data_IF_545496149130
#
_entry.id   IF_545496149130
#
_cell.length_a   1.000
_cell.length_b   1.000
_cell.length_c   1.000
_cell.angle_alpha   90.00
_cell.angle_beta   90.00
_cell.angle_gamma   90.00
#
_symmetry.space_group_name_H-M   'P 1'
#
loop_
_entity.id
_entity.type
_entity.pdbx_description
1 polymer ?
#
# COMPACT_ATOMS: atom_id res chain seq x y z
N UNK A 1 -53.66 -60.45 4.37
CA UNK A 1 -53.19 -60.13 2.85
C UNK A 1 -51.50 -59.92 3.31
N UNK A 2 -51.01 -60.72 2.63
CA UNK A 2 -50.11 -60.86 1.60
C UNK A 2 -48.47 -60.64 2.04
N UNK A 3 -47.87 -61.16 2.13
CA UNK A 3 -46.25 -61.43 1.84
C UNK A 3 -45.11 -60.61 1.44
N UNK A 4 -44.07 -60.53 1.65
CA UNK A 4 -43.33 -61.83 1.80
C UNK A 4 -41.52 -61.65 1.66
N UNK A 5 -40.87 -62.33 2.43
CA UNK A 5 -39.15 -62.10 2.27
C UNK A 5 -38.02 -61.60 1.62
N UNK A 6 -37.31 -61.24 2.24
CA UNK A 6 -35.60 -60.57 1.52
C UNK A 6 -35.00 -60.57 2.05
N UNK A 7 -33.30 -61.48 2.71
CA UNK A 7 -32.47 -61.61 3.15
C UNK A 7 -31.50 -60.62 2.41
N UNK A 8 -30.52 -59.73 2.98
CA UNK A 8 -29.13 -59.92 2.46
C UNK A 8 -28.13 -59.23 3.35
N UNK A 9 -27.31 -60.10 3.95
CA UNK A 9 -25.98 -59.18 4.63
C UNK A 9 -25.04 -58.57 3.66
N UNK A 10 -24.09 -57.69 4.23
CA UNK A 10 -22.92 -57.74 3.56
C UNK A 10 -22.19 -56.51 4.49
N UNK A 11 -21.10 -57.20 5.09
CA UNK A 11 -20.29 -56.29 5.90
C UNK A 11 -19.43 -55.31 4.92
N UNK A 12 -19.42 -54.07 5.33
CA UNK A 12 -18.71 -52.85 4.75
C UNK A 12 -17.52 -52.96 5.53
N UNK A 13 -16.27 -53.35 5.12
CA UNK A 13 -14.68 -53.16 5.03
C UNK A 13 -14.40 -51.58 4.78
N UNK A 14 -14.32 -50.87 6.14
CA UNK A 14 -13.75 -49.69 5.80
C UNK A 14 -12.44 -49.79 5.39
N UNK A 15 -12.17 -49.60 4.61
CA UNK A 15 -10.58 -49.09 4.04
C UNK A 15 -10.60 -48.00 4.68
N UNK A 16 -9.86 -47.43 5.33
CA UNK A 16 -8.77 -46.44 5.87
C UNK A 16 -7.35 -46.34 4.63
N UNK A 17 -8.10 -45.38 3.51
CA UNK A 17 -7.00 -44.64 2.39
C UNK A 17 -6.49 -43.63 3.12
N UNK A 18 -5.48 -43.99 4.25
CA UNK A 18 -4.49 -42.94 4.00
C UNK A 18 -4.11 -42.13 2.98
N UNK A 19 -4.55 -41.15 2.95
CA UNK A 19 -4.68 -40.02 2.02
C UNK A 19 -3.13 -38.99 2.63
N UNK A 20 -2.35 -39.93 2.01
CA UNK A 20 -0.66 -39.33 1.90
C UNK A 20 -1.07 -37.06 2.01
N UNK A 21 -0.80 -36.63 2.69
CA UNK A 21 -0.96 -35.56 2.88
C UNK A 21 0.01 -35.08 1.56
N UNK A 22 -0.20 -34.91 0.95
CA UNK A 22 0.75 -34.18 -0.24
C UNK A 22 1.26 -32.86 0.52
N UNK A 23 2.52 -32.56 0.81
CA UNK A 23 2.87 -30.93 1.40
C UNK A 23 2.68 -30.25 -0.28
N UNK A 24 1.09 -30.10 -0.17
CA UNK A 24 1.26 -28.62 -0.92
C UNK A 24 2.12 -27.50 -0.90
N UNK A 25 3.21 -28.15 -2.02
CA UNK A 25 4.54 -26.45 -2.26
C UNK A 25 3.82 -25.62 -1.87
N UNK A 26 3.89 -24.31 -1.15
CA UNK A 26 3.58 -23.53 -0.54
C UNK A 26 4.65 -22.22 -0.88
N UNK A 27 4.31 -21.29 -1.94
CA UNK A 27 5.35 -20.03 -1.88
C UNK A 27 5.24 -19.42 -0.77
N UNK A 28 6.66 -18.96 -0.48
CA UNK A 28 6.64 -17.92 0.47
C UNK A 28 6.37 -16.32 0.22
N UNK A 29 5.83 -15.39 0.12
CA UNK A 29 5.53 -14.50 -0.73
C UNK A 29 4.91 -13.62 0.37
N UNK A 30 5.00 -12.20 0.03
CA UNK A 30 4.18 -11.03 0.51
C UNK A 30 3.54 -10.32 0.05
N UNK A 31 2.04 -11.06 -0.59
CA UNK A 31 1.41 -10.37 -0.96
C UNK A 31 0.36 -9.10 -1.31
N UNK A 32 1.25 -8.18 -0.05
CA UNK A 32 0.71 -6.84 -0.09
C UNK A 32 1.13 -6.09 -1.01
N UNK A 33 0.65 -4.84 -1.81
CA UNK A 33 1.21 -4.34 -2.38
C UNK A 33 2.25 -3.36 -1.26
N UNK A 34 3.10 -2.46 -1.98
CA UNK A 34 3.84 -1.78 -1.50
C UNK A 34 4.42 -0.24 -2.19
N UNK A 35 3.91 0.56 -1.36
CA UNK A 35 4.61 1.89 -1.64
C UNK A 35 5.82 2.26 -1.35
N UNK A 36 6.98 2.98 -2.34
CA UNK A 36 8.12 3.21 -1.62
C UNK A 36 8.82 5.04 -1.97
N UNK A 37 9.68 5.34 -1.56
CA UNK A 37 10.32 6.46 -2.09
C UNK A 37 11.24 6.52 -2.84
N UNK A 38 10.99 7.57 -3.95
CA UNK A 38 12.33 6.96 -5.06
C UNK A 38 13.25 7.26 -4.39
N UNK A 39 13.94 6.33 -5.00
CA UNK A 39 15.82 6.87 -4.18
C UNK A 39 16.10 5.65 -2.89
N UNK A 40 14.81 4.78 -2.73
CA UNK A 40 15.15 4.28 -1.51
C UNK A 40 15.37 2.87 -2.10
N UNK A 41 15.80 2.05 -1.32
CA UNK A 41 16.15 0.24 -1.66
C UNK A 41 14.97 -0.37 -1.45
N UNK A 42 14.34 -1.36 -1.92
CA UNK A 42 13.25 -2.10 -2.20
C UNK A 42 13.85 -4.13 -1.75
N UNK A 43 13.18 -4.22 -1.38
CA UNK A 43 13.30 -5.50 -1.56
C UNK A 43 12.13 -6.87 -1.43
N UNK A 44 11.99 -7.32 -2.33
CA UNK A 44 11.09 -8.33 -3.32
C UNK A 44 10.98 -9.34 -2.85
N UNK A 45 10.30 -10.12 -1.49
CA UNK A 45 10.41 -11.57 -0.90
C UNK A 45 9.82 -12.59 -1.74
N UNK A 46 10.26 -13.79 -1.93
CA UNK A 46 10.26 -14.75 -2.54
C UNK A 46 11.07 -15.69 -2.46
N UNK A 47 10.35 -17.17 -1.71
CA UNK A 47 11.09 -18.46 -1.43
C UNK A 47 10.21 -19.49 -1.83
N UNK A 48 10.64 -20.56 -1.00
CA UNK A 48 10.20 -22.28 -1.39
C UNK A 48 10.78 -22.94 0.02
N UNK A 49 10.02 -23.69 0.56
CA UNK A 49 10.52 -24.74 1.09
C UNK A 49 10.89 -25.92 0.91
N UNK A 50 11.05 -26.30 -0.37
CA UNK A 50 11.40 -27.23 -0.89
C UNK A 50 12.70 -26.49 -1.94
N UNK A 51 13.23 -27.94 -2.60
CA UNK A 51 14.37 -27.88 -3.87
C UNK A 51 13.38 -27.07 -5.15
N UNK A 52 14.37 -26.10 -5.98
CA UNK A 52 13.25 -25.72 -7.22
C UNK A 52 14.75 -25.63 -7.76
N UNK A 53 14.47 -25.46 -9.17
CA UNK A 53 15.28 -25.64 -10.55
C UNK A 53 15.56 -23.95 -10.67
N UNK A 54 14.60 -23.20 -10.92
CA UNK A 54 14.85 -21.74 -11.49
C UNK A 54 13.72 -20.93 -10.60
N UNK A 55 14.04 -19.69 -10.46
CA UNK A 55 13.17 -18.45 -9.94
C UNK A 55 13.34 -17.29 -10.95
N UNK A 56 12.44 -16.82 -11.36
CA UNK A 56 12.14 -15.62 -11.99
C UNK A 56 11.60 -14.43 -10.90
N UNK A 57 11.49 -13.29 -11.75
CA UNK A 57 10.59 -12.07 -11.19
C UNK A 57 10.42 -11.29 -12.72
N UNK A 58 9.03 -11.49 -12.87
CA UNK A 58 8.83 -10.48 -14.03
C UNK A 58 7.85 -9.35 -13.99
N UNK A 59 7.80 -8.03 -14.64
CA UNK A 59 7.68 -6.88 -14.47
C UNK A 59 6.11 -6.63 -15.51
N UNK A 60 5.38 -6.19 -15.09
CA UNK A 60 4.32 -5.70 -16.02
C UNK A 60 4.56 -5.34 -17.47
N UNK A 61 5.69 -4.43 -17.57
CA UNK A 61 6.19 -4.00 -18.69
C UNK A 61 7.50 -4.78 -19.32
N UNK A 62 7.13 -6.43 -18.72
CA UNK A 62 7.60 -7.38 -20.10
C UNK A 62 8.94 -7.56 -19.80
N UNK A 63 9.61 -6.82 -18.83
CA UNK A 63 11.29 -7.18 -18.37
C UNK A 63 10.91 -8.64 -17.30
N UNK A 64 11.93 -9.30 -17.70
CA UNK A 64 12.05 -10.64 -16.66
C UNK A 64 13.58 -10.51 -15.95
N UNK A 65 13.55 -11.35 -15.16
CA UNK A 65 14.67 -11.36 -14.04
C UNK A 65 15.08 -12.51 -13.57
N UNK A 66 16.00 -13.43 -14.25
CA UNK A 66 16.44 -14.65 -13.68
C UNK A 66 17.31 -14.32 -12.24
N UNK A 67 16.59 -14.82 -11.53
CA UNK A 67 17.34 -14.52 -10.14
C UNK A 67 18.96 -15.28 -9.94
N UNK A 68 19.39 -16.00 -10.41
CA UNK A 68 20.72 -16.15 -9.94
C UNK A 68 21.48 -15.17 -11.26
N UNK A 69 21.14 -14.40 -12.31
CA UNK A 69 21.61 -13.66 -12.77
C UNK A 69 21.93 -12.25 -11.72
N UNK A 70 20.62 -11.93 -11.45
CA UNK A 70 20.89 -10.73 -10.20
C UNK A 70 21.60 -10.89 -8.99
N UNK A 71 21.70 -12.43 -8.47
CA UNK A 71 22.32 -12.82 -7.75
C UNK A 71 24.31 -12.55 -7.90
N UNK A 72 24.40 -13.19 -9.09
CA UNK A 72 25.79 -13.10 -9.48
C UNK A 72 25.80 -11.67 -10.48
N UNK A 73 25.52 -10.75 -9.93
CA UNK A 73 25.72 -9.35 -10.30
C UNK A 73 25.97 -8.68 -11.30
N UNK A 74 24.69 -9.61 -12.60
CA UNK A 74 24.53 -9.13 -14.32
C UNK A 74 23.49 -8.24 -14.55
N UNK A 75 23.19 -7.83 -13.42
CA UNK A 75 22.29 -6.69 -13.49
C UNK A 75 22.42 -5.01 -12.56
N UNK A 76 22.78 -4.50 -13.13
CA UNK A 76 22.81 -3.15 -12.29
C UNK A 76 21.97 -3.01 -11.36
N UNK A 77 22.16 -2.49 -10.15
CA UNK A 77 20.82 -1.96 -9.25
C UNK A 77 20.15 -2.59 -9.20
N UNK A 78 20.27 -4.03 -8.88
CA UNK A 78 19.70 -5.46 -8.66
C UNK A 78 20.72 -6.16 -7.58
N UNK A 79 20.24 -6.92 -6.92
CA UNK A 79 21.35 -7.49 -6.14
C UNK A 79 20.46 -8.37 -5.23
N UNK A 80 21.34 -9.58 -5.22
CA UNK A 80 20.60 -10.76 -3.68
C UNK A 80 20.15 -9.88 -2.39
N UNK A 81 18.81 -10.57 -1.66
CA UNK A 81 18.88 -9.76 -0.04
C UNK A 81 19.61 -10.74 0.71
N UNK A 82 20.24 -9.84 1.66
CA UNK A 82 21.00 -10.37 3.16
C UNK A 82 20.63 -11.18 3.71
N UNK A 83 19.17 -11.60 3.48
CA UNK A 83 19.03 -13.02 4.26
C UNK A 83 18.27 -13.79 3.10
N UNK A 84 18.55 -15.05 2.77
CA UNK A 84 17.90 -15.65 1.73
C UNK A 84 17.15 -17.13 2.40
N UNK A 85 17.00 -17.26 3.92
CA UNK A 85 16.29 -18.10 4.44
C UNK A 85 14.89 -17.51 4.08
N UNK A 86 14.20 -18.79 3.62
CA UNK A 86 12.76 -18.81 2.74
C UNK A 86 13.03 -17.41 1.93
N UNK A 87 13.93 -17.12 1.26
CA UNK A 87 13.87 -15.89 0.70
C UNK A 87 14.91 -15.85 -1.11
N UNK A 88 14.96 -17.37 -1.29
CA UNK A 88 16.21 -17.61 -1.83
C UNK A 88 16.27 -17.25 -3.56
N UNK A 89 14.84 -16.78 -3.76
CA UNK A 89 14.26 -16.09 -5.07
C UNK A 89 14.04 -14.49 -4.83
N UNK A 90 14.48 -13.81 -3.75
CA UNK A 90 14.26 -12.59 -3.53
C UNK A 90 14.77 -11.86 -4.51
N UNK A 91 14.81 -11.23 -4.43
CA UNK A 91 15.49 -9.41 -5.16
C UNK A 91 15.46 -8.11 -4.31
N UNK A 92 16.39 -7.67 -4.23
CA UNK A 92 16.83 -6.13 -3.75
C UNK A 92 16.97 -5.21 -5.07
N UNK A 93 16.25 -4.09 -5.53
CA UNK A 93 16.37 -2.82 -6.09
C UNK A 93 17.27 -2.13 -5.08
N UNK A 94 17.79 -1.50 -5.96
CA UNK A 94 19.25 -0.70 -5.35
C UNK A 94 18.59 1.19 -4.82
N UNK A 95 18.00 1.06 -5.87
CA UNK A 95 17.28 2.60 -5.91
C UNK A 95 15.91 2.55 -6.78
N UNK A 96 14.99 2.68 -6.51
CA UNK A 96 13.73 2.49 -7.00
C UNK A 96 13.26 3.70 -7.25
N UNK A 97 12.89 3.42 -8.15
CA UNK A 97 11.97 4.41 -9.86
C UNK A 97 10.82 4.31 -9.99
N UNK A 98 9.92 5.48 -10.61
CA UNK A 98 8.78 5.35 -10.93
C UNK A 98 8.60 4.52 -12.27
N UNK A 99 9.75 4.22 -12.88
CA UNK A 99 9.40 2.90 -13.98
C UNK A 99 9.37 1.42 -13.09
N UNK A 100 10.13 1.62 -12.06
CA UNK A 100 9.70 0.26 -11.36
C UNK A 100 7.77 0.44 -10.60
N UNK A 101 7.57 1.24 -10.76
CA UNK A 101 5.82 1.10 -10.30
C UNK A 101 5.28 -0.27 -11.15
N UNK A 102 4.36 -1.32 -10.54
CA UNK A 102 3.81 -1.90 -11.44
C UNK A 102 3.74 -3.23 -10.56
N UNK A 103 2.91 -4.00 -11.44
CA UNK A 103 2.86 -5.65 -10.74
C UNK A 103 4.15 -6.10 -11.16
N UNK A 104 4.86 -6.70 -9.90
CA UNK A 104 6.12 -7.41 -10.06
C UNK A 104 5.51 -8.95 -9.58
N UNK A 105 5.82 -10.04 -10.41
CA UNK A 105 5.20 -11.29 -10.42
C UNK A 105 6.67 -12.27 -10.14
N UNK A 106 6.35 -12.73 -8.85
CA UNK A 106 7.71 -13.95 -8.36
C UNK A 106 7.16 -15.54 -9.38
N UNK A 107 7.76 -16.16 -9.92
CA UNK A 107 7.56 -17.60 -10.44
C UNK A 107 8.93 -18.27 -10.08
N UNK A 108 8.43 -19.52 -9.30
CA UNK A 108 9.42 -20.33 -9.17
C UNK A 108 9.11 -21.73 -9.37
N UNK A 109 10.15 -22.61 -10.18
CA UNK A 109 9.51 -23.69 -11.11
C UNK A 109 10.16 -24.92 -10.32
N UNK A 110 9.54 -25.62 -9.67
CA UNK A 110 9.85 -27.04 -8.81
C UNK A 110 10.91 -28.16 -9.36
N UNK A 111 11.47 -28.74 -8.21
CA UNK A 111 12.07 -29.49 -9.04
C UNK A 111 11.50 -30.66 -9.36
N UNK A 112 11.37 -31.86 -9.90
CA UNK A 112 10.85 -32.67 -9.96
C UNK A 112 9.43 -32.73 -10.95
N UNK A 113 8.46 -32.87 -10.47
CA UNK A 113 6.68 -33.19 -10.79
C UNK A 113 6.37 -31.49 -12.03
N UNK A 114 7.13 -30.86 -12.37
CA UNK A 114 7.00 -29.61 -13.12
C UNK A 114 5.81 -29.08 -12.35
N UNK A 115 6.19 -28.69 -11.68
CA UNK A 115 4.82 -27.39 -10.99
C UNK A 115 5.83 -26.16 -10.95
N UNK A 116 5.07 -24.85 -10.94
CA UNK A 116 4.91 -23.28 -11.24
C UNK A 116 4.21 -22.56 -10.21
N UNK A 117 4.77 -22.37 -9.05
CA UNK A 117 4.62 -21.55 -8.17
C UNK A 117 5.19 -19.84 -8.15
N UNK A 118 3.95 -19.00 -8.15
CA UNK A 118 3.77 -17.80 -8.71
C UNK A 118 2.55 -16.95 -7.70
N UNK A 119 2.90 -15.74 -7.43
CA UNK A 119 2.44 -14.46 -6.77
C UNK A 119 3.18 -13.40 -7.34
N UNK A 120 1.92 -12.75 -6.97
CA UNK A 120 2.27 -10.92 -7.53
C UNK A 120 1.75 -10.24 -6.33
N UNK A 121 2.88 -9.15 -6.18
CA UNK A 121 2.38 -7.24 -5.84
C UNK A 121 2.56 -6.14 -6.62
N UNK A 122 1.76 -5.23 -6.45
CA UNK A 122 1.78 -3.98 -6.97
C UNK A 122 3.35 -3.66 -5.89
N UNK A 123 4.05 -2.84 -7.45
CA UNK A 123 4.95 -1.85 -5.89
C UNK A 123 4.40 -0.19 -7.05
N UNK A 124 3.88 0.77 -6.02
CA UNK A 124 4.16 2.21 -6.37
C UNK A 124 5.62 3.01 -6.01
N UNK A 125 5.87 3.96 -6.68
CA UNK A 125 7.21 4.66 -6.33
C UNK A 125 6.67 6.06 -6.18
N UNK A 126 6.96 6.72 -5.31
CA UNK A 126 6.30 8.34 -5.03
C UNK A 126 7.35 8.72 -6.01
N UNK A 127 6.22 9.75 -6.63
CA UNK A 127 6.78 10.91 -8.05
C UNK A 127 8.58 11.68 -6.85
N UNK A 128 8.89 12.50 -7.32
CA UNK A 128 9.98 13.67 -6.85
C UNK A 128 9.23 14.29 -6.09
N UNK A 129 9.98 14.39 -4.81
CA UNK A 129 9.12 15.24 -3.98
C UNK A 129 8.32 14.81 -3.51
N UNK A 130 7.96 13.19 -3.32
CA UNK A 130 6.65 13.08 -2.41
C UNK A 130 7.62 11.96 -1.62
N UNK A 131 7.27 11.78 -0.67
CA UNK A 131 8.26 10.74 0.62
C UNK A 131 6.53 9.53 0.92
N UNK A 132 6.97 8.16 1.07
CA UNK A 132 6.22 7.27 1.18
C UNK A 132 6.05 6.78 2.49
N UNK A 133 4.70 7.06 2.87
CA UNK A 133 3.94 6.95 4.47
C UNK A 133 2.70 6.38 4.79
N UNK A 134 2.95 5.24 5.08
CA UNK A 134 1.42 4.31 5.79
C UNK A 134 0.63 4.20 4.09
N UNK A 135 1.59 4.05 3.18
CA UNK A 135 1.19 3.47 2.13
C UNK A 135 0.56 3.92 1.08
N UNK A 136 0.77 5.63 1.58
CA UNK A 136 0.66 6.77 0.56
C UNK A 136 2.13 7.45 0.47
N UNK A 137 1.38 8.30 -0.62
CA UNK A 137 2.85 9.06 -1.02
C UNK A 137 2.65 11.05 -0.83
N UNK A 138 3.01 11.33 -0.08
CA UNK A 138 2.97 12.86 0.71
C UNK A 138 4.22 13.56 0.60
N UNK A 139 3.88 15.32 -0.11
CA UNK A 139 4.64 15.94 0.19
C UNK A 139 4.25 17.21 1.05
N UNK A 140 4.75 17.66 1.85
CA UNK A 140 4.92 18.28 3.41
C UNK A 140 5.51 19.80 2.69
N UNK A 141 4.71 20.78 2.62
CA UNK A 141 4.99 22.20 2.69
C UNK A 141 5.24 23.58 3.60
N UNK A 142 6.32 23.20 4.44
CA UNK A 142 6.53 23.88 5.35
C UNK A 142 6.66 25.77 5.45
N UNK A 143 7.17 25.78 3.89
CA UNK A 143 7.90 27.17 3.28
C UNK A 143 6.86 27.93 3.21
N UNK A 144 5.53 27.54 2.12
CA UNK A 144 4.59 28.25 2.63
C UNK A 144 3.28 27.95 3.31
N UNK A 145 3.20 29.31 3.35
CA UNK A 145 1.70 29.18 4.80
C UNK A 145 0.68 29.93 3.59
N UNK A 146 -0.23 28.81 3.33
CA UNK A 146 -1.45 29.61 2.28
C UNK A 146 -2.83 29.43 3.37
N UNK A 147 -3.96 29.86 3.08
CA UNK A 147 -5.17 29.39 3.37
C UNK A 147 -5.25 28.19 2.34
N UNK A 148 -6.58 27.45 3.21
CA UNK A 148 -7.16 26.20 2.76
C UNK A 148 -7.29 26.30 1.12
N UNK A 149 -7.89 26.58 0.55
CA UNK A 149 -8.26 26.61 -1.07
C UNK A 149 -6.47 27.27 -1.74
N UNK A 150 -5.99 28.00 -1.61
CA UNK A 150 -4.91 28.34 -2.06
C UNK A 150 -3.62 26.68 -1.79
N UNK A 151 -3.74 26.16 -0.74
CA UNK A 151 -3.16 25.40 -0.18
C UNK A 151 -3.61 23.87 -1.59
N UNK A 152 -4.83 23.76 -1.37
CA UNK A 152 -5.49 22.86 -2.33
C UNK A 152 -5.23 23.07 -3.68
N UNK A 153 -5.45 24.51 -4.17
CA UNK A 153 -4.71 24.60 -5.30
C UNK A 153 -3.56 24.50 -5.89
N UNK A 154 -2.26 24.56 -4.84
CA UNK A 154 -0.78 24.11 -4.96
C UNK A 154 -1.05 23.30 -5.03
N UNK A 155 -1.14 21.98 -4.53
CA UNK A 155 -1.12 20.48 -4.10
C UNK A 155 -1.85 19.92 -5.96
N UNK A 156 -3.17 20.68 -6.25
CA UNK A 156 -3.54 20.15 -7.37
C UNK A 156 -2.52 20.35 -8.93
N UNK A 157 -1.96 21.29 -8.37
CA UNK A 157 -0.75 22.11 -9.90
C UNK A 157 0.38 20.88 -10.02
N UNK A 158 0.41 20.87 -8.69
CA UNK A 158 2.24 19.09 -8.47
C UNK A 158 1.58 18.29 -9.62
N UNK A 159 0.42 17.84 -9.70
CA UNK A 159 -0.51 16.83 -10.73
C UNK A 159 0.49 16.81 -11.76
N UNK A 160 0.80 15.49 -12.83
CA UNK A 160 1.32 15.42 -14.35
C UNK A 160 0.49 15.11 -15.26
N UNK A 161 0.89 14.47 -16.13
CA UNK A 161 -0.04 13.60 -16.94
C UNK A 161 -0.27 11.83 -16.20
N UNK A 162 1.36 11.75 -15.46
CA UNK A 162 1.44 10.25 -15.18
C UNK A 162 1.06 10.18 -13.40
N UNK A 163 0.25 11.22 -12.64
CA UNK A 163 -0.46 11.33 -11.17
C UNK A 163 -1.38 12.64 -10.89
N UNK A 164 -2.19 12.18 -10.30
CA UNK A 164 -2.79 13.44 -9.56
C UNK A 164 -2.72 14.17 -8.29
N UNK A 165 -2.72 15.16 -7.55
CA UNK A 165 -2.81 15.45 -6.66
C UNK A 165 -3.38 16.27 -6.01
N UNK A 166 -3.37 16.05 -4.82
CA UNK A 166 -4.67 17.07 -4.16
C UNK A 166 -4.19 17.28 -2.87
N UNK A 167 -4.99 18.23 -1.84
CA UNK A 167 -4.60 18.10 -0.53
C UNK A 167 -4.69 16.36 0.23
N UNK A 168 -4.28 16.12 0.99
CA UNK A 168 -3.89 14.57 1.85
C UNK A 168 -4.87 14.44 2.20
N UNK A 169 -5.54 12.98 1.70
CA UNK A 169 -6.37 12.30 2.36
C UNK A 169 -5.80 11.25 3.17
N UNK A 170 -6.31 11.35 4.60
CA UNK A 170 -5.72 9.72 5.23
C UNK A 170 -6.69 8.63 5.59
N UNK A 171 -6.31 8.04 5.23
CA UNK A 171 -6.96 6.49 4.91
C UNK A 171 -7.17 5.69 6.34
N UNK A 172 -6.44 5.61 6.94
CA UNK A 172 -6.69 4.40 8.33
C UNK A 172 -5.64 5.31 9.27
N UNK A 173 -5.34 4.96 10.45
CA UNK A 173 -4.40 5.00 11.46
C UNK A 173 -3.48 4.95 11.69
N UNK A 174 -2.79 3.57 10.85
CA UNK A 174 -1.71 3.63 10.21
C UNK A 174 -0.88 4.41 9.85
N UNK A 175 -1.39 5.17 8.66
CA UNK A 175 -0.71 6.02 8.01
C UNK A 175 -1.20 7.44 8.57
N UNK A 176 -2.27 7.84 9.27
CA UNK A 176 -2.09 8.54 10.55
C UNK A 176 -0.78 8.99 11.39
N UNK A 177 -0.31 7.74 11.89
CA UNK A 177 0.76 7.72 12.67
C UNK A 177 1.91 7.70 11.83
N UNK A 178 2.00 7.11 10.80
CA UNK A 178 2.83 7.62 9.77
C UNK A 178 3.83 8.74 9.39
N UNK A 179 2.33 9.54 8.70
CA UNK A 179 2.47 11.39 8.90
C UNK A 179 2.72 11.45 9.53
N UNK A 180 2.03 11.69 11.12
CA UNK A 180 2.73 12.46 12.52
C UNK A 180 3.95 12.41 12.70
N UNK A 181 4.25 10.65 12.85
CA UNK A 181 5.57 10.97 13.12
C UNK A 181 6.24 11.36 12.43
N UNK A 182 6.48 11.17 10.80
CA UNK A 182 7.22 12.32 9.91
C UNK A 182 7.66 13.80 10.27
N UNK A 183 6.39 14.54 10.25
CA UNK A 183 6.27 15.41 10.78
C UNK A 183 6.62 15.79 11.83
N UNK A 184 6.97 15.10 13.02
CA UNK A 184 7.84 15.31 14.47
C UNK A 184 9.23 15.11 14.18
N UNK A 185 9.22 14.23 13.30
CA UNK A 185 10.79 14.27 12.78
C UNK A 185 11.69 14.93 12.04
N UNK A 186 11.35 16.04 11.39
CA UNK A 186 11.94 16.47 9.88
C UNK A 186 11.17 17.95 10.57
N UNK A 187 10.28 18.08 11.27
CA UNK A 187 9.84 19.34 10.75
C UNK A 187 9.79 20.25 12.72
N UNK A 188 9.58 19.02 13.10
CA UNK A 188 9.24 19.28 14.85
C UNK A 188 7.58 19.63 14.84
N UNK A 189 6.81 19.58 16.13
CA UNK A 189 5.48 19.55 16.07
C UNK A 189 4.47 20.98 15.46
N UNK A 190 4.49 21.05 14.31
CA UNK A 190 3.89 22.27 13.58
C UNK A 190 2.27 21.36 13.16
N UNK A 191 1.10 22.23 12.82
CA UNK A 191 0.02 21.56 12.33
C UNK A 191 0.24 21.43 11.12
N UNK A 192 -1.15 21.03 10.19
CA UNK A 192 -1.17 21.07 8.92
C UNK A 192 -2.23 20.86 8.25
N UNK A 193 -2.75 21.73 7.36
CA UNK A 193 -3.96 21.59 6.59
C UNK A 193 -3.79 19.82 5.78
N UNK A 194 -5.18 19.48 6.29
CA UNK A 194 -5.48 18.60 4.97
C UNK A 194 -6.61 18.42 4.10
N UNK A 195 -7.09 17.40 3.39
CA UNK A 195 -8.45 17.52 2.09
C UNK A 195 -9.82 17.54 3.01
N UNK A 196 -9.65 17.53 4.62
CA UNK A 196 -10.93 17.44 4.66
C UNK A 196 -12.15 18.70 5.09
N UNK A 197 -12.90 18.83 4.94
CA UNK A 197 -13.74 19.72 4.64
C UNK A 197 -15.77 19.31 4.79
N UNK A 198 -16.45 20.06 5.45
CA UNK A 198 -17.77 19.88 5.68
C UNK A 198 -18.33 21.60 4.94
N UNK A 199 -17.83 22.06 4.35
CA UNK A 199 -18.20 23.56 3.79
C UNK A 199 -19.45 23.32 2.66
N UNK A 200 -19.31 22.71 2.67
CA UNK A 200 -21.09 21.93 1.50
C UNK A 200 -22.09 21.47 2.53
N UNK A 201 -21.89 20.76 3.49
CA UNK A 201 -22.93 20.56 3.97
C UNK A 201 -22.03 20.47 5.92
N UNK A 202 -22.60 21.06 6.96
CA UNK A 202 -21.99 21.33 8.20
C UNK A 202 -22.10 20.50 8.85
N UNK A 203 -21.00 19.32 9.47
CA UNK A 203 -21.14 18.75 10.25
C UNK A 203 -21.01 17.03 9.35
N UNK A 204 -21.14 16.91 8.22
CA UNK A 204 -20.81 15.57 7.23
C UNK A 204 -19.29 16.39 6.34
N UNK A 205 -18.15 15.94 6.72
CA UNK A 205 -16.74 15.68 6.69
C UNK A 205 -16.38 15.06 5.56
N UNK A 206 -16.22 15.91 4.22
CA UNK A 206 -15.67 14.23 2.75
C UNK A 206 -13.82 15.39 3.05
N UNK A 207 -13.35 14.04 2.25
CA UNK A 207 -12.27 14.18 1.90
C UNK A 207 -11.95 15.04 0.49
N UNK A 208 -10.99 16.07 -0.09
CA UNK A 208 -11.24 16.25 -1.40
C UNK A 208 -11.26 15.18 -2.87
N UNK A 209 -11.21 13.88 -2.39
CA UNK A 209 -11.30 12.93 -3.07
C UNK A 209 -12.79 12.44 -3.44
N UNK A 210 -13.84 12.92 -2.11
CA UNK A 210 -15.05 12.48 -1.87
C UNK A 210 -15.34 11.68 -0.91
N UNK A 211 -14.04 10.79 -0.15
CA UNK A 211 -14.70 9.78 1.17
C UNK A 211 -15.24 10.55 2.16
N UNK A 212 -15.86 10.18 2.74
CA UNK A 212 -16.32 10.16 4.21
C UNK A 212 -14.94 10.42 4.97
N UNK A 213 -15.11 11.40 5.50
CA UNK A 213 -13.86 11.75 6.82
C UNK A 213 -14.39 10.49 7.79
N UNK A 214 -13.39 9.70 8.47
CA UNK A 214 -14.02 9.24 9.57
C UNK A 214 -14.63 9.90 10.85
N UNK A 215 -15.39 9.80 11.50
CA UNK A 215 -15.66 10.54 12.51
C UNK A 215 -15.32 9.58 13.65
N UNK A 216 -15.15 10.54 14.83
CA UNK A 216 -14.45 10.15 16.30
C UNK A 216 -12.89 9.69 16.14
N UNK A 217 -12.49 8.74 17.48
CA UNK A 217 -11.32 8.29 17.59
C UNK A 217 -11.28 7.12 16.60
N UNK A 218 -10.12 6.78 16.35
CA UNK A 218 -8.72 7.43 16.88
C UNK A 218 -8.47 8.73 15.62
N UNK A 219 -9.40 9.49 14.91
CA UNK A 219 -8.82 10.60 14.32
C UNK A 219 -9.04 11.81 15.14
N UNK A 220 -10.46 11.98 15.42
CA UNK A 220 -11.04 13.40 16.03
C UNK A 220 -10.22 13.40 17.32
N UNK A 221 -10.15 14.43 17.93
CA UNK A 221 -10.30 14.48 19.42
C UNK A 221 -11.87 14.56 19.86
N UNK A 222 -11.93 14.14 20.91
CA UNK A 222 -13.30 13.96 21.43
C UNK A 222 -13.87 15.32 21.74
N UNK A 223 -15.61 15.20 21.11
CA UNK A 223 -15.84 16.16 21.01
C UNK A 223 -15.56 17.13 20.17
N UNK A 224 -14.79 16.79 18.90
CA UNK A 224 -14.69 17.38 17.87
C UNK A 224 -15.13 16.76 16.69
N UNK A 225 -15.23 17.37 15.70
CA UNK A 225 -15.67 18.77 15.32
C UNK A 225 -16.43 19.86 16.03
N UNK A 226 -15.99 20.85 16.27
CA UNK A 226 -17.27 21.71 16.95
C UNK A 226 -18.08 22.15 16.05
N UNK A 227 -19.75 22.14 16.54
CA UNK A 227 -20.71 22.52 15.50
C UNK A 227 -20.49 24.09 15.37
N UNK A 228 -19.85 24.27 14.43
CA UNK A 228 -19.77 25.76 14.14
C UNK A 228 -19.74 26.35 13.01
N UNK A 229 -20.56 27.04 12.16
CA UNK A 229 -20.81 27.39 10.95
C UNK A 229 -19.58 27.71 9.93
N UNK A 230 -18.51 28.35 10.96
CA UNK A 230 -17.77 28.97 10.26
C UNK A 230 -16.48 28.13 9.92
N UNK A 231 -16.49 27.48 11.21
CA UNK A 231 -15.14 26.25 10.63
C UNK A 231 -14.86 25.22 9.77
N UNK A 232 -14.73 25.24 8.25
CA UNK A 232 -15.02 24.36 7.55
C UNK A 232 -14.37 23.05 6.81
N UNK A 233 -12.97 23.72 7.80
CA UNK A 233 -11.28 23.34 6.68
C UNK A 233 -10.31 22.07 7.71
N UNK A 234 -10.13 21.05 7.95
CA UNK A 234 -9.56 20.32 8.62
C UNK A 234 -8.16 20.72 8.56
N UNK A 235 -7.50 20.67 9.44
CA UNK A 235 -5.89 20.26 9.75
C UNK A 235 -5.71 19.00 10.51
N UNK A 236 -4.43 18.87 11.16
CA UNK A 236 -4.12 18.37 11.81
C UNK A 236 -3.06 18.27 12.80
N UNK A 237 -3.25 18.45 13.99
CA UNK A 237 -2.94 18.93 15.45
C UNK A 237 -1.51 18.79 15.69
N UNK A 238 -0.58 19.63 15.85
CA UNK A 238 1.15 19.44 16.30
C UNK A 238 1.15 18.48 17.00
N UNK A 239 0.66 18.32 18.01
CA UNK A 239 1.75 17.34 19.18
C UNK A 239 0.52 16.21 19.02
N UNK A 240 -0.90 16.26 19.17
CA UNK A 240 -1.83 14.85 19.04
C UNK A 240 -1.78 13.94 17.92
N UNK A 241 -1.76 14.64 16.51
CA UNK A 241 -2.33 14.27 15.41
C UNK A 241 -3.51 13.80 14.78
N UNK A 242 -4.41 14.59 16.14
CA UNK A 242 -5.88 14.39 15.81
C UNK A 242 -6.59 15.60 14.71
N UNK A 243 -7.12 15.09 14.43
CA UNK A 243 -8.40 16.18 13.47
C UNK A 243 -9.06 17.10 13.93
N UNK A 244 -8.93 18.72 13.85
CA UNK A 244 -9.07 19.61 14.13
C UNK A 244 -9.77 20.78 12.76
N UNK A 245 -10.73 21.40 13.55
CA UNK A 245 -11.06 22.31 12.62
C UNK A 245 -10.93 23.58 12.54
N UNK A 246 -10.86 24.73 11.10
CA UNK A 246 -10.46 26.06 11.65
C UNK A 246 -10.82 26.68 10.13
N UNK A 247 -10.85 28.04 10.75
CA UNK A 247 -11.02 28.81 9.51
C UNK A 247 -10.41 28.42 8.14
N UNK A 248 -11.45 28.31 7.42
CA UNK A 248 -10.31 27.83 5.91
C UNK A 248 -9.65 29.38 5.51
N UNK A 249 -9.64 30.05 5.84
CA UNK A 249 -8.96 31.47 5.21
C UNK A 249 -7.89 31.64 6.28
N UNK A 250 -7.20 30.83 7.51
CA UNK A 250 -6.21 30.79 7.87
C UNK A 250 -4.57 30.43 6.98
N UNK A 251 -3.61 30.87 7.34
CA UNK A 251 -2.37 30.47 7.05
C UNK A 251 -1.86 29.58 7.37
N UNK A 252 -1.30 28.59 6.84
CA UNK A 252 -0.86 27.35 7.45
C UNK A 252 0.11 26.81 6.20
N UNK A 253 0.98 26.05 6.92
CA UNK A 253 1.62 24.85 5.98
C UNK A 253 0.46 23.67 5.53
N UNK A 254 0.99 22.48 4.87
CA UNK A 254 0.03 21.99 4.19
C UNK A 254 0.61 20.63 3.82
N UNK A 255 -0.29 19.95 3.83
CA UNK A 255 0.36 18.32 3.07
C UNK A 255 -0.72 18.05 2.09
N UNK A 256 0.21 17.57 0.80
CA UNK A 256 -0.27 17.26 -0.50
C UNK A 256 -0.33 15.63 -0.32
N UNK A 257 -1.06 14.70 -1.15
CA UNK A 257 -0.74 13.44 -1.51
C UNK A 257 -1.31 13.16 -3.10
N UNK A 258 -0.32 11.72 -3.08
CA UNK A 258 -0.32 11.80 -4.93
C UNK A 258 -1.54 10.15 -5.21
N UNK A 259 -2.08 10.58 -6.08
CA UNK A 259 -3.07 9.75 -6.49
C UNK A 259 -2.93 9.54 -7.87
N UNK A 260 -3.17 8.00 -7.99
CA UNK A 260 -3.14 7.24 -9.65
C UNK A 260 -4.02 8.15 -10.41
N UNK A 261 -3.42 8.43 -11.58
CA UNK A 261 -4.46 9.01 -12.89
C UNK A 261 -5.70 8.23 -12.57
N UNK A 262 -6.88 8.09 -12.61
CA UNK A 262 -8.00 7.16 -12.86
C UNK A 262 -7.95 6.71 -14.53
N UNK A 263 -7.97 5.61 -14.93
CA UNK A 263 -7.78 4.82 -15.64
C UNK A 263 -8.97 5.30 -16.69
N UNK A 264 -9.34 6.28 -17.46
CA UNK A 264 -10.15 6.53 -18.08
C UNK A 264 -10.37 4.98 -19.20
N UNK A 265 -11.48 4.98 -18.48
CA UNK A 265 -11.77 3.46 -19.47
C UNK A 265 -11.67 3.24 -21.06
N UNK A 266 -11.04 3.39 -21.84
CA UNK A 266 -10.88 2.42 -22.99
C UNK A 266 -11.93 1.81 -23.58
#
# INVERSE_FOLDING_TARGET
RNFDMGRLGCLLATVVLSLASSLDASLIFDAADITVTSGESLTLSCGVKQDFHLCFWDHEDRRSFQVDNVHSGVHPGMRAPEDLTDNQCGIVIDSVSVEDSGAWTCRVFLTGRGGELRNSKTVAACHDSFVSLGGGCFHFNEDLWLDWYDARFYCQNLGTSEFTSDLASVDDCDQLTAIRNHIVSEYGPLWHWLGGTDAAQEDNWYWVTGGSVPRDLPFWYPDHPYNNEERNCLYMEKYSGYFWDNDCEEAGPFICEEFPVPLLHK
#
